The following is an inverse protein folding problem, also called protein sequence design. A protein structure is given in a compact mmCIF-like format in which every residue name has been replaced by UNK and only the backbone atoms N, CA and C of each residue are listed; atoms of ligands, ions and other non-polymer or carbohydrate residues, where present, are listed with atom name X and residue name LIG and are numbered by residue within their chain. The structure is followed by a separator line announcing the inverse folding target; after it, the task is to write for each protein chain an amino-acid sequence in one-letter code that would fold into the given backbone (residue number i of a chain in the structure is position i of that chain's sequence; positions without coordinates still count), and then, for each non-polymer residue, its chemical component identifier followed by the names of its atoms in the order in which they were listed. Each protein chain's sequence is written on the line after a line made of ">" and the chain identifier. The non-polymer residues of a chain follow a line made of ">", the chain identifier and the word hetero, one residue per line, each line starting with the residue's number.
data_IF_326895490648
#
_entry.id   IF_326895490648
#
_cell.length_a   1.000
_cell.length_b   1.000
_cell.length_c   1.000
_cell.angle_alpha   90.00
_cell.angle_beta   90.00
_cell.angle_gamma   90.00
#
_symmetry.space_group_name_H-M   'P 1'
#
loop_
_entity.id
_entity.type
_entity.pdbx_description
1 polymer ?
#
# COMPACT_ATOMS: atom_id res chain seq x y z
N UNK A 1 1.80 -25.22 -7.33
CA UNK A 1 2.20 -26.08 -9.00
C UNK A 1 0.96 -25.18 -9.83
N UNK A 2 -0.68 -24.92 -10.04
CA UNK A 2 -1.46 -24.36 -10.17
C UNK A 2 -2.05 -23.33 -10.44
N UNK A 3 -0.62 -22.20 -9.47
CA UNK A 3 -0.68 -20.86 -9.38
C UNK A 3 -0.96 -19.78 -11.00
N UNK A 4 0.09 -20.29 -11.96
CA UNK A 4 0.63 -19.85 -13.11
C UNK A 4 -0.35 -20.34 -14.42
N UNK A 5 -1.47 -21.45 -13.74
CA UNK A 5 -2.45 -22.26 -14.68
C UNK A 5 -3.38 -21.65 -15.82
N UNK A 6 -4.05 -20.40 -15.06
CA UNK A 6 -4.89 -19.37 -15.54
C UNK A 6 -5.00 -18.35 -14.56
N UNK A 7 -5.70 -17.21 -15.32
CA UNK A 7 -5.69 -15.78 -14.23
C UNK A 7 -7.23 -15.77 -13.63
N UNK A 8 -7.80 -17.18 -14.46
CA UNK A 8 -9.22 -17.54 -14.07
C UNK A 8 -9.11 -18.23 -12.72
N UNK A 9 -8.48 -19.38 -12.47
CA UNK A 9 -7.69 -20.08 -11.35
C UNK A 9 -6.97 -19.55 -10.41
N UNK A 10 -5.93 -18.40 -10.85
CA UNK A 10 -5.46 -18.04 -9.90
C UNK A 10 -6.29 -16.96 -9.06
N UNK A 11 -7.39 -16.12 -9.63
CA UNK A 11 -8.51 -15.81 -8.97
C UNK A 11 -9.56 -16.50 -7.61
N UNK A 12 -9.43 -17.69 -8.21
CA UNK A 12 -10.07 -18.90 -7.39
C UNK A 12 -9.57 -19.25 -6.35
N UNK A 13 -7.68 -19.43 -6.30
CA UNK A 13 -7.21 -19.90 -5.23
C UNK A 13 -7.12 -18.96 -4.06
N UNK A 14 -6.58 -17.51 -4.91
CA UNK A 14 -6.74 -16.24 -3.93
C UNK A 14 -8.20 -16.33 -3.71
N UNK A 15 -8.88 -16.46 -3.39
CA UNK A 15 -10.33 -16.17 -2.93
C UNK A 15 -10.52 -17.51 -2.34
N UNK A 16 -9.89 -18.56 -2.35
CA UNK A 16 -9.55 -19.80 -0.92
C UNK A 16 -8.49 -19.47 -0.38
N UNK A 17 -7.45 -18.84 -0.74
CA UNK A 17 -6.27 -18.32 0.49
C UNK A 17 -7.05 -17.02 1.38
N UNK A 18 -7.54 -15.99 1.27
CA UNK A 18 -8.19 -15.08 1.50
C UNK A 18 -9.74 -15.92 2.57
N UNK A 19 -10.06 -16.91 2.45
CA UNK A 19 -11.47 -17.68 3.09
C UNK A 19 -10.54 -18.23 4.57
N UNK A 20 -9.32 -19.38 4.17
CA UNK A 20 -8.55 -19.54 5.08
C UNK A 20 -7.97 -18.76 5.74
N UNK A 21 -7.23 -17.60 5.33
CA UNK A 21 -6.78 -16.53 6.11
C UNK A 21 -7.66 -15.97 6.89
N UNK A 22 -8.62 -15.99 7.10
CA UNK A 22 -9.55 -15.28 7.77
C UNK A 22 -10.29 -16.56 9.24
N UNK A 23 -9.95 -17.87 8.64
CA UNK A 23 -10.34 -19.00 9.44
C UNK A 23 -9.53 -18.96 10.38
N UNK A 24 -8.04 -19.00 9.69
CA UNK A 24 -6.56 -19.30 10.84
C UNK A 24 -5.71 -17.97 11.86
N UNK A 25 -6.90 -16.90 11.12
CA UNK A 25 -6.21 -15.47 12.18
C UNK A 25 -4.72 -15.79 12.12
N UNK A 26 -4.02 -15.77 13.22
CA UNK A 26 -2.41 -15.59 13.40
C UNK A 26 -1.63 -16.49 13.09
N UNK A 27 -2.65 -18.30 12.70
CA UNK A 27 -1.92 -19.43 12.20
C UNK A 27 -1.35 -18.93 10.97
N UNK A 28 -2.47 -18.60 9.80
CA UNK A 28 -2.04 -18.09 8.86
C UNK A 28 -0.67 -17.78 8.35
N UNK A 29 -0.22 -17.13 9.31
CA UNK A 29 1.41 -16.99 9.01
C UNK A 29 2.19 -17.61 8.23
N UNK A 30 2.36 -18.75 8.89
CA UNK A 30 3.51 -19.96 8.32
C UNK A 30 3.12 -20.35 7.14
N UNK A 31 1.86 -19.66 6.27
CA UNK A 31 1.78 -20.60 4.70
C UNK A 31 2.32 -19.26 3.84
N UNK A 32 2.28 -18.05 4.39
CA UNK A 32 2.27 -17.07 3.81
C UNK A 32 3.67 -17.12 2.91
N UNK A 33 4.91 -17.32 4.03
CA UNK A 33 6.13 -17.66 3.52
C UNK A 33 5.96 -18.02 2.10
N UNK A 34 5.63 -19.54 1.97
CA UNK A 34 5.30 -19.84 0.59
C UNK A 34 4.67 -19.24 -0.39
N UNK A 35 3.24 -18.49 0.10
CA UNK A 35 2.32 -17.70 -0.84
C UNK A 35 2.49 -16.34 -1.29
N UNK A 36 3.69 -15.51 -0.81
CA UNK A 36 4.34 -14.22 -0.84
C UNK A 36 5.20 -14.32 -2.08
N UNK A 37 6.26 -15.05 -2.52
CA UNK A 37 6.78 -14.96 -3.48
C UNK A 37 5.69 -14.95 -4.78
N UNK A 38 4.71 -16.17 -4.89
CA UNK A 38 3.94 -16.16 -5.81
C UNK A 38 3.14 -14.99 -5.87
N UNK A 39 2.45 -14.22 -4.93
CA UNK A 39 1.54 -12.96 -4.68
C UNK A 39 2.74 -11.89 -5.39
N UNK A 40 3.70 -11.42 -4.70
CA UNK A 40 4.51 -10.41 -5.01
C UNK A 40 5.09 -10.51 -6.33
N UNK A 41 4.90 -11.78 -7.24
CA UNK A 41 5.52 -12.00 -8.79
C UNK A 41 4.60 -11.57 -9.32
N UNK A 42 3.15 -11.71 -9.08
CA UNK A 42 1.90 -11.15 -9.88
C UNK A 42 2.21 -10.11 -10.11
N UNK A 43 2.26 -8.79 -9.19
CA UNK A 43 2.20 -7.45 -9.30
C UNK A 43 3.27 -6.91 -9.97
N UNK A 44 4.80 -7.38 -10.15
CA UNK A 44 5.47 -6.96 -10.98
C UNK A 44 5.53 -7.90 -12.27
N UNK A 45 4.19 -8.57 -12.43
CA UNK A 45 4.30 -9.36 -14.13
C UNK A 45 3.01 -8.61 -14.60
N UNK A 46 1.99 -8.46 -13.66
CA UNK A 46 1.16 -8.28 -14.31
C UNK A 46 0.99 -7.42 -15.18
N UNK A 47 0.43 -7.25 -16.70
CA UNK A 47 0.12 -6.85 -18.13
C UNK A 47 -1.16 -6.96 -18.71
N UNK A 48 -2.20 -7.18 -17.90
CA UNK A 48 -2.95 -7.62 -17.94
C UNK A 48 -4.09 -6.51 -18.28
N UNK A 49 -5.33 -5.62 -18.99
CA UNK A 49 -5.63 -4.31 -19.14
C UNK A 49 -6.75 -3.52 -18.42
N UNK A 50 -6.92 -4.48 -17.53
CA UNK A 50 -7.76 -4.47 -16.35
C UNK A 50 -6.73 -4.29 -14.72
N UNK A 51 -5.53 -5.28 -14.98
CA UNK A 51 -4.93 -4.92 -13.57
C UNK A 51 -5.25 -5.95 -12.56
N UNK A 52 -6.21 -7.02 -13.02
CA UNK A 52 -7.43 -7.43 -11.97
C UNK A 52 -6.86 -8.45 -11.16
N UNK A 53 -5.67 -9.29 -11.92
CA UNK A 53 -4.70 -10.04 -10.83
C UNK A 53 -4.22 -9.01 -9.45
N UNK A 54 -3.10 -8.14 -9.96
CA UNK A 54 -2.62 -7.09 -9.16
C UNK A 54 -3.75 -6.61 -8.21
N UNK A 55 -4.84 -6.25 -8.89
CA UNK A 55 -5.83 -5.23 -7.50
C UNK A 55 -6.31 -6.77 -6.39
N UNK A 56 -6.39 -8.05 -6.84
CA UNK A 56 -6.92 -9.25 -6.05
C UNK A 56 -5.73 -9.15 -4.89
N UNK A 57 -4.30 -9.27 -5.71
CA UNK A 57 -3.20 -9.80 -4.60
C UNK A 57 -3.46 -8.44 -3.71
N UNK A 58 -3.30 -7.48 -3.71
CA UNK A 58 -3.44 -5.67 -2.84
C UNK A 58 -4.65 -6.07 -2.12
N UNK A 59 -5.79 -7.04 -2.46
CA UNK A 59 -6.59 -6.71 -1.71
C UNK A 59 -6.12 -8.17 -1.16
N UNK A 60 -5.69 -9.44 -0.93
CA UNK A 60 -5.63 -10.46 -0.44
C UNK A 60 -4.37 -9.76 0.48
N UNK A 61 -3.29 -8.88 0.58
CA UNK A 61 -2.40 -8.51 1.80
C UNK A 61 -3.57 -7.48 2.85
N UNK A 62 -5.10 -6.63 2.47
CA UNK A 62 -5.30 -5.92 3.39
C UNK A 62 -6.43 -7.01 4.12
N UNK A 63 -6.84 -8.75 3.53
CA UNK A 63 -7.43 -9.35 4.25
C UNK A 63 -6.47 -10.24 5.69
N UNK A 64 -4.84 -10.30 4.83
CA UNK A 64 -3.63 -10.59 5.74
C UNK A 64 -4.00 -9.73 7.18
N UNK A 65 -4.10 -8.98 6.68
CA UNK A 65 -3.79 -8.02 8.06
C UNK A 65 -2.46 -7.92 8.92
N UNK A 66 -2.70 -8.49 10.07
CA UNK A 66 -1.73 -8.63 11.27
C UNK A 66 -1.36 -9.83 11.17
N UNK A 67 -1.43 -10.97 10.24
CA UNK A 67 -0.92 -12.26 9.86
C UNK A 67 0.16 -12.13 8.98
N UNK A 68 0.40 -11.03 8.27
CA UNK A 68 1.09 -10.51 7.06
C UNK A 68 2.57 -9.66 7.86
N UNK A 69 2.57 -8.91 9.19
CA UNK A 69 3.33 -7.77 9.92
C UNK A 69 4.56 -8.38 9.79
N UNK A 70 4.94 -9.95 10.32
CA UNK A 70 6.65 -10.12 9.90
C UNK A 70 7.34 -10.39 8.55
N UNK A 71 6.33 -10.14 7.56
CA UNK A 71 6.02 -10.35 6.02
C UNK A 71 6.19 -8.74 5.03
N UNK A 72 6.14 -7.22 6.37
CA UNK A 72 5.86 -6.28 5.92
C UNK A 72 7.27 -5.97 5.15
N UNK A 73 8.32 -6.25 5.58
CA UNK A 73 9.80 -5.96 4.56
C UNK A 73 10.11 -6.62 3.52
N UNK A 74 9.26 -7.60 2.76
CA UNK A 74 8.94 -7.58 1.68
C UNK A 74 7.57 -7.20 0.92
N UNK A 75 6.49 -6.82 1.84
CA UNK A 75 5.20 -6.66 1.15
C UNK A 75 5.92 -5.00 0.49
N UNK A 76 5.93 -4.09 1.36
CA UNK A 76 5.87 -2.91 1.41
C UNK A 76 6.72 -2.67 0.55
N UNK A 77 8.21 -2.91 -0.24
CA UNK A 77 8.82 -2.64 -1.36
C UNK A 77 8.37 -2.86 -2.63
N UNK A 78 7.29 -3.89 -2.91
CA UNK A 78 7.03 -3.91 -3.79
C UNK A 78 5.75 -3.69 -4.12
N UNK A 79 4.50 -3.02 -3.04
CA UNK A 79 3.84 -1.87 -3.38
C UNK A 79 4.48 -0.48 -3.45
N UNK A 80 5.04 -0.12 -3.10
CA UNK A 80 5.79 1.15 -3.22
C UNK A 80 6.25 1.10 -4.74
N UNK A 81 7.05 0.48 -5.09
CA UNK A 81 7.39 0.08 -6.71
C UNK A 81 6.14 0.23 -7.56
N UNK A 82 4.79 -0.43 -7.11
CA UNK A 82 3.71 -0.38 -7.83
C UNK A 82 3.31 1.03 -8.42
N UNK A 83 3.38 1.70 -7.15
CA UNK A 83 2.79 3.42 -7.35
C UNK A 83 4.00 4.17 -8.18
N UNK A 84 5.33 4.03 -7.73
CA UNK A 84 6.01 4.35 -8.46
C UNK A 84 6.15 4.20 -10.13
N UNK A 85 6.39 2.74 -10.36
CA UNK A 85 6.65 2.51 -11.55
C UNK A 85 5.66 3.66 -12.89
N UNK A 86 7.08 4.05 -13.94
CA UNK A 86 6.64 4.78 -14.74
C UNK A 86 5.56 3.70 -15.54
N UNK A 87 4.60 4.47 -16.28
CA UNK A 87 3.88 3.84 -17.02
C UNK A 87 2.95 3.09 -16.53
N UNK A 88 2.69 2.99 -15.12
CA UNK A 88 2.03 2.04 -14.72
C UNK A 88 0.46 2.72 -15.07
N UNK A 89 -0.29 2.34 -15.35
CA UNK A 89 -2.12 3.19 -15.08
C UNK A 89 -2.20 3.60 -13.93
N UNK A 90 -2.67 4.53 -13.85
CA UNK A 90 -3.06 5.60 -12.96
C UNK A 90 -4.22 5.36 -11.94
N UNK A 91 -5.45 4.29 -12.03
CA UNK A 91 -5.87 3.68 -11.08
C UNK A 91 -4.95 2.65 -10.32
N UNK A 92 -4.57 2.31 -10.75
CA UNK A 92 -3.12 0.66 -10.11
C UNK A 92 -2.53 1.44 -9.34
N UNK A 93 -1.79 2.71 -9.49
CA UNK A 93 -0.74 3.39 -8.88
C UNK A 93 -1.84 3.96 -7.52
N UNK A 94 -2.91 4.93 -7.86
CA UNK A 94 -3.67 5.09 -6.92
C UNK A 94 -4.01 3.23 -5.82
N UNK A 95 -4.31 2.38 -6.28
CA UNK A 95 -4.81 1.48 -5.87
C UNK A 95 -3.78 1.14 -4.74
N UNK A 96 -2.47 0.98 -5.16
CA UNK A 96 -1.03 0.77 -4.53
C UNK A 96 -1.09 1.84 -3.09
N UNK A 97 -1.24 3.26 -3.43
CA UNK A 97 -1.23 4.20 -2.34
C UNK A 97 -2.37 3.98 -1.74
N UNK A 98 -3.52 3.95 -1.79
CA UNK A 98 -4.67 3.62 -0.83
C UNK A 98 -4.34 2.17 0.18
N UNK A 99 -3.68 1.17 -0.59
CA UNK A 99 -3.58 0.14 0.21
C UNK A 99 -2.64 0.00 0.71
N UNK A 100 -1.41 0.84 0.85
CA UNK A 100 -0.52 1.20 1.78
C UNK A 100 -1.27 1.84 3.61
N UNK A 101 -2.44 2.63 2.82
CA UNK A 101 -3.01 3.57 3.64
C UNK A 101 -3.61 3.04 4.81
N UNK A 102 -4.63 1.83 3.83
CA UNK A 102 -5.41 0.57 4.55
C UNK A 102 -4.90 -0.08 5.48
N UNK A 103 -3.44 -0.89 5.24
CA UNK A 103 -2.22 -1.24 5.72
C UNK A 103 -2.11 -0.83 7.09
N UNK A 104 -1.58 0.51 6.94
CA UNK A 104 -1.01 1.41 8.32
C UNK A 104 -2.20 1.58 8.98
N UNK A 105 -3.47 0.94 9.23
CA UNK A 105 -4.51 1.19 10.23
C UNK A 105 -4.53 -0.44 10.63
N UNK A 106 -3.91 -1.28 10.25
CA UNK A 106 -4.25 -2.67 10.56
C UNK A 106 -2.46 -3.43 11.25
N UNK A 107 -1.67 -2.77 10.96
CA UNK A 107 -0.35 -2.85 11.20
C UNK A 107 0.92 -1.92 11.05
N UNK A 108 1.92 -1.98 12.11
CA UNK A 108 2.51 -1.18 12.54
C UNK A 108 3.81 -0.96 11.73
N UNK A 109 3.56 0.28 10.86
CA UNK A 109 4.37 0.48 10.09
C UNK A 109 5.82 1.41 9.69
N UNK A 110 5.63 1.87 11.53
CA UNK A 110 7.31 2.88 11.60
C UNK A 110 7.92 2.46 11.07
N UNK A 111 8.72 1.03 11.41
CA UNK A 111 9.87 0.67 10.81
C UNK A 111 10.21 1.10 9.67
N UNK A 112 9.02 0.97 8.57
CA UNK A 112 8.94 1.56 7.18
C UNK A 112 8.22 2.93 6.49
N UNK A 113 8.42 3.61 7.83
CA UNK A 113 7.91 5.33 7.68
C UNK A 113 8.90 5.86 6.42
N UNK A 114 9.75 5.95 6.64
CA UNK A 114 10.72 6.57 5.79
C UNK A 114 10.40 5.74 4.09
N UNK A 115 10.84 4.77 3.80
CA UNK A 115 10.13 3.98 2.44
C UNK A 115 8.85 4.36 2.28
N UNK A 116 8.16 4.70 2.88
CA UNK A 116 6.46 5.20 2.74
C UNK A 116 6.51 6.37 1.83
N UNK A 117 7.04 7.06 3.55
CA UNK A 117 6.49 8.55 3.13
C UNK A 117 7.35 9.31 1.88
N UNK A 118 8.04 8.90 1.75
CA UNK A 118 9.20 9.70 0.91
C UNK A 118 8.55 9.29 -0.65
N UNK A 119 8.45 7.98 -1.07
CA UNK A 119 7.13 7.95 -2.34
C UNK A 119 6.71 8.73 -2.29
N UNK A 120 5.47 8.62 -1.51
CA UNK A 120 4.50 8.89 -1.22
C UNK A 120 4.35 10.82 -1.46
N UNK A 121 5.32 11.43 -1.16
CA UNK A 121 5.90 12.53 -1.27
C UNK A 121 6.34 13.21 -2.59
N UNK A 122 6.85 12.25 -3.57
CA UNK A 122 7.13 12.17 -4.43
C UNK A 122 5.81 11.89 -5.77
N UNK A 123 4.97 10.95 -5.21
CA UNK A 123 3.65 11.43 -5.88
C UNK A 123 2.70 12.27 -5.42
N UNK A 124 2.80 12.75 -4.31
CA UNK A 124 2.19 14.12 -4.11
C UNK A 124 2.79 15.26 -5.08
N UNK A 125 4.30 15.63 -5.29
CA UNK A 125 5.19 16.59 -5.82
C UNK A 125 4.88 16.06 -7.81
N UNK A 126 4.73 15.13 -7.99
CA UNK A 126 4.86 14.66 -9.77
C UNK A 126 3.16 13.92 -10.18
N UNK A 127 2.53 13.42 -9.55
CA UNK A 127 1.33 12.76 -9.46
C UNK A 127 0.09 13.80 -10.08
N UNK A 128 -0.82 13.34 -10.67
CA UNK A 128 -1.97 13.45 -11.26
C UNK A 128 -2.97 13.72 -9.66
N UNK A 129 -3.75 14.72 -10.06
CA UNK A 129 -4.77 14.99 -8.65
C UNK A 129 -5.05 13.53 -8.00
N UNK A 130 -5.32 12.61 -8.57
CA UNK A 130 -6.08 11.68 -7.92
C UNK A 130 -5.08 10.94 -7.41
N UNK A 131 -4.04 10.94 -7.67
CA UNK A 131 -2.72 10.28 -7.14
C UNK A 131 -2.59 11.02 -5.75
N UNK A 132 -2.69 12.85 -5.84
CA UNK A 132 -2.42 13.27 -4.57
C UNK A 132 -3.49 13.10 -3.73
N UNK A 133 -4.53 13.01 -4.53
CA UNK A 133 -5.12 13.06 -2.67
C UNK A 133 -5.53 11.92 -1.82
N UNK A 134 -4.64 10.52 -2.97
CA UNK A 134 -4.83 9.21 -2.20
C UNK A 134 -3.70 9.43 -1.64
N UNK A 135 -2.18 10.14 -1.96
CA UNK A 135 -1.19 10.21 -1.27
C UNK A 135 -1.61 10.98 0.08
N UNK A 136 -2.63 12.06 0.25
CA UNK A 136 -2.45 13.07 1.42
C UNK A 136 -3.24 11.90 2.08
N UNK A 137 -4.33 11.56 1.57
CA UNK A 137 -5.33 10.38 2.68
C UNK A 137 -4.23 9.31 3.27
N UNK A 138 -3.63 8.80 2.53
CA UNK A 138 -2.74 7.43 3.54
C UNK A 138 -1.65 8.15 4.20
N UNK A 139 -0.89 9.46 3.50
CA UNK A 139 0.12 10.37 4.65
C UNK A 139 -0.86 10.41 6.00
N UNK A 140 -2.32 10.34 6.15
CA UNK A 140 -3.11 10.99 6.88
C UNK A 140 -3.22 9.83 8.03
N UNK A 141 -3.59 8.53 7.24
CA UNK A 141 -3.31 6.96 8.29
C UNK A 141 -1.80 7.27 8.05
N UNK A 142 -1.03 7.56 7.91
CA UNK A 142 0.30 7.22 8.45
C UNK A 142 0.58 8.35 9.91
N UNK A 143 -0.12 9.35 9.83
CA UNK A 143 0.29 10.32 10.88
C UNK A 143 -0.51 9.78 12.07
N UNK A 144 -1.31 9.72 11.74
CA UNK A 144 -2.23 8.68 13.23
C UNK A 144 -1.88 7.69 13.65
N UNK A 145 -1.14 6.91 12.77
CA UNK A 145 -0.14 6.13 13.85
C UNK A 145 1.28 6.22 13.85
N UNK A 146 1.80 6.97 12.93
CA UNK A 146 3.40 7.81 13.93
C UNK A 146 3.40 8.98 14.91
N UNK A 147 2.64 9.73 15.02
CA UNK A 147 2.02 10.55 16.11
C UNK A 147 3.15 11.19 15.54
N UNK A 148 4.23 11.78 16.63
CA UNK A 148 4.98 12.79 16.87
C UNK A 148 6.39 12.34 15.71
N UNK A 149 6.68 11.38 15.29
CA UNK A 149 7.93 10.37 14.76
C UNK A 149 7.33 11.36 13.41
N UNK A 150 6.39 11.49 12.80
CA UNK A 150 5.81 12.15 11.63
C UNK A 150 6.60 13.67 11.29
N UNK A 151 7.06 14.04 12.68
CA UNK A 151 7.58 15.37 12.62
C UNK A 151 8.99 15.75 11.74
N UNK A 152 9.79 14.75 11.54
CA UNK A 152 11.27 14.30 10.87
C UNK A 152 10.54 14.58 9.28
N UNK A 153 9.39 14.50 8.95
CA UNK A 153 9.06 14.11 7.57
C UNK A 153 8.39 15.49 7.15
N UNK A 154 7.70 15.86 8.15
CA UNK A 154 6.38 17.52 8.14
C UNK A 154 7.14 18.39 7.23
N UNK A 155 8.32 18.43 7.55
CA UNK A 155 8.79 19.76 6.55
C UNK A 155 9.06 19.41 5.33
N UNK A 156 9.49 18.18 4.59
CA UNK A 156 9.19 18.38 3.12
C UNK A 156 8.27 17.76 2.62
N UNK A 157 7.11 17.18 3.45
CA UNK A 157 6.01 17.10 2.33
C UNK A 157 5.06 18.55 2.84
N UNK A 158 5.33 19.05 3.75
CA UNK A 158 4.97 20.77 3.65
C UNK A 158 5.00 21.39 2.37
N UNK A 159 6.64 21.38 2.21
CA UNK A 159 7.34 22.31 1.01
C UNK A 159 6.82 21.81 -0.41
N UNK A 160 6.68 20.76 -0.82
CA UNK A 160 5.53 20.30 -1.91
C UNK A 160 4.00 20.46 -1.64
N UNK A 161 3.24 20.78 -0.71
CA UNK A 161 1.96 21.28 -0.37
C UNK A 161 2.18 22.36 -1.00
N UNK A 162 3.03 23.58 -0.39
CA UNK A 162 2.55 24.75 -0.25
C UNK A 162 3.46 25.35 -1.77
N UNK A 163 4.49 24.68 -2.37
CA UNK A 163 4.38 24.80 -3.91
C UNK A 163 3.82 24.55 -4.86
N UNK A 164 2.96 22.93 -4.61
CA UNK A 164 1.97 22.94 -5.54
C UNK A 164 0.35 23.70 -4.81
N UNK A 165 0.11 24.06 -3.99
CA UNK A 165 -1.18 24.91 -3.45
C UNK A 165 -1.94 24.14 -3.19
N UNK A 166 -1.53 22.97 -2.98
CA UNK A 166 -2.44 21.60 -2.17
C UNK A 166 -3.55 21.98 -1.01
N UNK A 167 -4.92 21.75 -1.07
CA UNK A 167 -5.95 22.12 -0.21
C UNK A 167 -6.20 20.85 0.19
N UNK A 168 -6.38 20.36 1.71
CA UNK A 168 -6.36 19.06 2.15
C UNK A 168 -6.54 19.00 3.52
N UNK A 169 -7.97 19.54 4.14
CA UNK A 169 -8.61 19.77 5.53
C UNK A 169 -8.02 18.70 6.38
N UNK A 170 -8.08 17.36 6.08
CA UNK A 170 -7.72 16.51 7.05
C UNK A 170 -6.32 16.41 7.30
N UNK A 171 -5.88 16.51 6.73
CA UNK A 171 -3.83 16.67 6.57
C UNK A 171 -3.65 18.12 7.34
N UNK A 172 -4.27 18.83 7.15
CA UNK A 172 -3.93 20.59 7.95
C UNK A 172 -4.26 20.22 8.84
N UNK A 173 -5.37 19.44 9.92
CA UNK A 173 -6.23 19.09 10.87
C UNK A 173 -5.36 18.45 11.96
N UNK A 174 -4.48 17.31 10.87
CA UNK A 174 -3.87 16.45 11.66
C UNK A 174 -2.68 16.73 12.19
N UNK A 175 -1.88 17.74 10.91
CA UNK A 175 -0.45 18.54 11.40
C UNK A 175 -0.68 19.44 12.57
N UNK A 176 -1.91 20.41 12.14
CA UNK A 176 -2.11 21.15 13.65
C UNK A 176 -2.69 20.80 15.12
N UNK A 177 -2.64 19.13 15.21
CA UNK A 177 -2.64 18.34 16.13
C UNK A 177 -1.43 17.86 16.66
N UNK A 178 -0.59 17.66 15.55
CA UNK A 178 0.73 17.38 16.33
C UNK A 178 1.81 18.57 16.64
N UNK A 179 1.30 19.84 15.81
CA UNK A 179 2.12 20.74 17.28
C UNK A 179 1.50 20.93 18.55
#
# INVERSE_FOLDING_TARGET
>A
EYWHTSPSLQTTILSLVEAISRSLEGEFKIYLAGLLPLMLGVLDKDTSAKRTPSERVMHAFLVFGASAEEYMHLIIPVIVRTFEKHGQPTFVRKQAIDTIGKISRQVNLNDFAAKIIHPLTRALDMGEPPLRTAALDSLCALIQQLGKDYLHFMGTVNKVINQHQIQHSNYELLVSKLQ
#
